data_IF_692886673169
#
_entry.id   IF_692886673169
#
_cell.length_a   1.000
_cell.length_b   1.000
_cell.length_c   1.000
_cell.angle_alpha   90.00
_cell.angle_beta   90.00
_cell.angle_gamma   90.00
#
_symmetry.space_group_name_H-M   'P 1'
#
loop_
_entity.id
_entity.type
_entity.pdbx_description
1 polymer ?
#
# COMPACT_ATOMS: atom_id res chain seq x y z
N UNK A 1 -20.23 15.60 -15.08
CA UNK A 1 -18.44 15.43 -15.29
C UNK A 1 -18.21 14.85 -16.43
N UNK A 2 -18.46 12.94 -16.52
CA UNK A 2 -17.86 12.69 -17.26
C UNK A 2 -19.14 12.67 -19.08
N UNK A 3 -20.88 12.99 -18.66
CA UNK A 3 -21.07 13.94 -19.55
C UNK A 3 -21.17 14.94 -20.09
N UNK A 4 -20.82 15.48 -19.58
CA UNK A 4 -19.78 16.71 -20.23
C UNK A 4 -18.89 16.48 -21.36
N UNK A 5 -18.18 15.87 -20.70
CA UNK A 5 -16.63 15.79 -22.01
C UNK A 5 -17.43 14.68 -23.09
N UNK A 6 -18.20 13.71 -22.93
CA UNK A 6 -19.07 13.26 -23.92
C UNK A 6 -19.71 13.79 -24.80
N UNK A 7 -20.70 15.34 -24.03
CA UNK A 7 -21.38 16.50 -24.81
C UNK A 7 -20.21 17.29 -25.61
N UNK A 8 -19.01 17.69 -25.41
CA UNK A 8 -17.98 18.12 -26.00
C UNK A 8 -17.37 16.87 -27.08
N UNK A 9 -16.96 15.78 -27.00
CA UNK A 9 -16.59 14.99 -27.65
C UNK A 9 -17.40 14.75 -29.10
N UNK A 10 -18.72 15.07 -28.44
CA UNK A 10 -20.29 14.75 -29.82
C UNK A 10 -20.12 16.04 -30.29
N UNK A 11 -19.69 17.64 -29.68
CA UNK A 11 -19.68 18.50 -30.34
C UNK A 11 -18.37 19.24 -31.56
N UNK A 12 -17.75 17.83 -31.55
CA UNK A 12 -16.19 17.69 -32.44
C UNK A 12 -14.95 18.40 -31.99
N UNK A 13 -15.17 18.72 -30.52
CA UNK A 13 -13.89 19.59 -30.01
C UNK A 13 -12.52 18.28 -29.97
N UNK A 14 -11.45 18.69 -30.49
CA UNK A 14 -10.26 17.76 -30.81
C UNK A 14 -10.34 17.00 -29.52
N UNK A 15 -10.43 15.91 -29.61
CA UNK A 15 -10.16 14.62 -28.36
C UNK A 15 -8.83 15.10 -27.85
N UNK A 16 -7.78 15.69 -28.36
CA UNK A 16 -6.56 15.62 -27.43
C UNK A 16 -6.79 16.83 -26.80
N UNK A 17 -7.41 18.25 -26.92
CA UNK A 17 -7.27 19.57 -26.10
C UNK A 17 -8.19 18.85 -24.71
N UNK A 18 -9.29 17.79 -25.14
CA UNK A 18 -10.36 17.29 -23.84
C UNK A 18 -9.30 16.52 -23.04
N UNK A 19 -8.40 15.66 -23.29
CA UNK A 19 -7.51 14.90 -22.57
C UNK A 19 -6.43 15.47 -21.97
N UNK A 20 -5.86 16.50 -22.87
CA UNK A 20 -5.01 17.42 -22.11
C UNK A 20 -5.81 18.11 -21.08
N UNK A 21 -6.68 18.62 -20.74
CA UNK A 21 -7.42 19.10 -19.83
C UNK A 21 -7.97 18.12 -18.33
N UNK A 22 -7.99 16.57 -18.79
CA UNK A 22 -8.13 15.74 -17.93
C UNK A 22 -6.62 15.55 -17.15
N UNK A 23 -5.66 15.48 -18.18
CA UNK A 23 -4.75 15.73 -17.37
C UNK A 23 -4.06 16.45 -16.62
N UNK A 24 -4.45 17.71 -16.54
CA UNK A 24 -4.19 18.79 -15.63
C UNK A 24 -5.28 18.66 -14.45
N UNK A 25 -6.84 17.71 -14.07
CA UNK A 25 -7.46 18.27 -13.11
C UNK A 25 -7.13 16.85 -12.16
N UNK A 26 -6.95 15.72 -12.77
CA UNK A 26 -5.94 14.62 -11.81
C UNK A 26 -4.86 14.05 -12.20
N UNK A 27 -3.98 14.67 -11.07
CA UNK A 27 -2.55 14.21 -11.29
C UNK A 27 -2.35 12.82 -10.64
N UNK A 28 -2.76 11.84 -11.59
CA UNK A 28 -2.39 10.50 -10.94
C UNK A 28 -1.71 10.17 -12.14
N UNK A 29 0.04 9.36 -12.21
CA UNK A 29 0.80 9.07 -13.14
C UNK A 29 0.17 8.09 -13.88
N UNK A 30 -0.71 7.10 -13.67
CA UNK A 30 -1.25 6.25 -14.06
C UNK A 30 -2.60 6.61 -15.33
N UNK A 31 -3.44 8.09 -14.74
CA UNK A 31 -3.92 8.55 -15.80
C UNK A 31 -3.37 9.14 -17.01
N UNK A 32 -2.52 9.94 -16.46
CA UNK A 32 -1.34 10.77 -17.75
C UNK A 32 -1.22 9.85 -18.54
N UNK A 33 -0.86 8.33 -18.20
CA UNK A 33 -0.64 7.22 -19.22
C UNK A 33 -1.70 7.10 -20.08
N UNK A 34 -2.71 6.69 -19.53
CA UNK A 34 -3.95 6.68 -19.95
C UNK A 34 -4.20 7.20 -21.05
N UNK A 35 -4.47 9.05 -21.22
CA UNK A 35 -4.48 9.89 -21.49
C UNK A 35 -3.74 10.10 -22.98
N UNK A 36 -2.32 9.60 -23.05
CA UNK A 36 -1.34 9.80 -23.63
C UNK A 36 -2.03 8.66 -24.93
N UNK A 37 -1.79 7.22 -24.28
CA UNK A 37 -2.22 6.08 -24.63
C UNK A 37 -3.23 6.08 -26.03
N UNK A 38 -4.79 7.06 -25.49
CA UNK A 38 -6.03 7.19 -26.03
C UNK A 38 -5.51 8.05 -27.00
N UNK A 39 -4.92 9.34 -26.79
CA UNK A 39 -4.47 10.17 -27.68
C UNK A 39 -3.70 10.08 -28.78
N UNK A 40 -2.77 9.16 -28.64
CA UNK A 40 -1.96 8.41 -29.93
C UNK A 40 -2.97 7.10 -30.62
N UNK A 41 -3.70 6.08 -30.00
CA UNK A 41 -5.01 5.50 -30.63
C UNK A 41 -6.02 6.21 -31.69
N UNK A 42 -6.10 7.54 -31.21
CA UNK A 42 -7.33 8.30 -31.82
C UNK A 42 -6.54 9.00 -33.25
N UNK A 43 -4.94 9.02 -33.03
CA UNK A 43 -4.81 9.92 -34.59
C UNK A 43 -4.22 8.45 -35.49
N UNK A 44 -4.34 7.07 -35.14
CA UNK A 44 -3.45 5.82 -36.19
C UNK A 44 -5.06 5.38 -36.56
N UNK A 45 -5.98 5.45 -36.14
CA UNK A 45 -7.64 4.77 -36.60
C UNK A 45 -7.43 3.33 -36.68
N UNK A 46 -6.57 2.49 -35.80
CA UNK A 46 -6.28 1.23 -35.60
C UNK A 46 -6.96 0.95 -34.09
N UNK A 47 -7.93 -0.17 -34.38
CA UNK A 47 -8.43 -0.40 -33.08
C UNK A 47 -8.24 0.01 -31.48
N UNK A 48 -8.54 1.18 -31.41
CA UNK A 48 -9.03 2.00 -29.91
C UNK A 48 -9.73 0.94 -29.17
N UNK A 49 -11.12 0.37 -29.78
CA UNK A 49 -11.16 -0.64 -28.87
C UNK A 49 -10.51 -1.82 -27.99
N UNK A 50 -9.96 -2.71 -29.03
CA UNK A 50 -8.69 -3.43 -28.28
C UNK A 50 -7.59 -2.93 -27.50
N UNK A 51 -6.88 -2.01 -28.46
CA UNK A 51 -6.18 -1.32 -27.22
C UNK A 51 -6.43 -0.52 -25.51
N UNK A 52 -7.93 -0.11 -25.45
CA UNK A 52 -8.54 0.43 -24.19
C UNK A 52 -8.93 -1.24 -23.98
N UNK A 53 -9.47 -2.04 -24.07
CA UNK A 53 -9.82 -2.89 -23.40
C UNK A 53 -8.34 -3.48 -23.02
N UNK A 54 -7.21 -4.07 -23.32
CA UNK A 54 -5.99 -4.21 -23.02
C UNK A 54 -5.34 -3.37 -21.48
N UNK A 55 -5.72 -1.80 -21.74
CA UNK A 55 -5.14 -1.00 -20.72
C UNK A 55 -5.77 -1.38 -19.31
N UNK A 56 -7.77 -1.81 -19.88
CA UNK A 56 -8.50 -1.87 -18.89
C UNK A 56 -8.12 -3.28 -18.08
N UNK A 57 -7.90 -4.06 -18.50
CA UNK A 57 -7.62 -5.41 -17.85
C UNK A 57 -6.14 -5.41 -17.11
N UNK A 58 -4.88 -4.22 -17.64
CA UNK A 58 -3.99 -4.33 -17.13
C UNK A 58 -4.47 -3.13 -15.66
N UNK A 59 -5.07 -2.55 -15.42
CA UNK A 59 -5.62 -1.50 -14.82
C UNK A 59 -6.67 -2.49 -13.45
N UNK A 60 -6.88 -3.20 -14.09
CA UNK A 60 -7.69 -3.87 -13.20
C UNK A 60 -6.95 -5.26 -12.54
N UNK A 61 -6.01 -6.03 -13.22
CA UNK A 61 -4.94 -6.59 -12.60
C UNK A 61 -4.08 -5.43 -11.12
N UNK A 62 -3.94 -4.67 -11.89
CA UNK A 62 -3.03 -3.92 -10.68
C UNK A 62 -3.75 -3.56 -9.58
N UNK A 63 -5.12 -3.44 -9.68
CA UNK A 63 -6.00 -3.15 -8.67
C UNK A 63 -6.27 -4.34 -7.79
N UNK A 64 -6.19 -5.63 -8.45
CA UNK A 64 -6.40 -7.00 -7.93
C UNK A 64 -5.14 -7.04 -7.25
N UNK A 65 -4.11 -7.28 -7.67
CA UNK A 65 -2.82 -6.89 -6.51
C UNK A 65 -2.95 -6.26 -6.09
N UNK A 66 -2.95 -4.95 -5.88
CA UNK A 66 -3.02 -3.55 -4.81
C UNK A 66 -3.88 -4.52 -3.70
N UNK A 67 -5.04 -4.86 -3.83
CA UNK A 67 -5.81 -5.47 -3.16
C UNK A 67 -5.17 -6.86 -2.33
N UNK A 68 -4.47 -7.79 -2.84
CA UNK A 68 -4.14 -8.66 -2.28
C UNK A 68 -2.98 -8.45 -1.04
N UNK A 69 -1.87 -7.50 -1.81
CA UNK A 69 -0.92 -6.95 -1.28
C UNK A 69 -1.14 -5.98 0.13
N UNK A 70 -2.25 -5.26 -0.05
CA UNK A 70 -3.01 -4.68 1.12
C UNK A 70 -3.78 -5.66 2.24
N UNK A 71 -4.22 -6.94 1.91
CA UNK A 71 -5.28 -7.75 2.75
C UNK A 71 -3.60 -8.45 3.38
N UNK A 72 -2.39 -9.12 2.41
CA UNK A 72 -1.30 -9.42 3.22
C UNK A 72 -0.42 -8.14 4.40
N UNK A 73 -0.69 -6.99 4.13
CA UNK A 73 0.15 -6.37 4.62
C UNK A 73 -0.82 -6.45 6.34
N UNK A 74 -2.69 -6.11 5.90
CA UNK A 74 -2.98 -5.96 6.87
C UNK A 74 -3.24 -7.84 8.08
N UNK A 75 -2.52 -8.74 7.71
CA UNK A 75 -2.58 -9.77 8.02
C UNK A 75 -1.21 -10.14 8.89
N UNK A 76 0.20 -9.26 8.48
CA UNK A 76 1.39 -8.80 8.68
C UNK A 76 1.42 -8.31 10.07
N UNK A 77 0.50 -7.14 9.59
CA UNK A 77 0.40 -6.21 10.74
C UNK A 77 0.09 -6.69 12.21
N UNK A 78 -1.54 -7.42 12.19
CA UNK A 78 -1.95 -8.17 12.98
C UNK A 78 -0.89 -9.41 13.88
N UNK A 79 -0.62 -10.11 13.15
CA UNK A 79 0.64 -10.90 13.53
C UNK A 79 1.60 -10.57 14.52
N UNK A 80 1.95 -9.62 13.91
CA UNK A 80 3.03 -8.39 14.82
C UNK A 80 2.61 -7.63 15.88
N UNK A 81 1.22 -7.29 16.22
CA UNK A 81 0.60 -6.72 17.13
C UNK A 81 0.47 -8.22 18.18
N UNK A 82 -0.24 -9.39 17.79
CA UNK A 82 -0.08 -10.19 18.98
C UNK A 82 0.88 -10.80 19.07
N UNK A 83 2.29 -10.57 18.72
CA UNK A 83 3.38 -10.92 19.00
C UNK A 83 3.94 -10.07 19.94
N UNK A 84 3.56 -9.19 20.16
CA UNK A 84 4.05 -7.82 20.98
C UNK A 84 3.23 -8.12 22.04
N UNK A 85 1.26 -8.35 21.75
CA UNK A 85 0.97 -8.54 22.75
C UNK A 85 1.38 -9.59 24.33
N UNK A 86 1.67 -10.43 23.23
CA UNK A 86 1.94 -11.69 24.01
C UNK A 86 3.34 -11.54 25.00
N UNK A 87 3.99 -10.89 24.24
CA UNK A 87 5.40 -10.72 24.80
C UNK A 87 5.30 -10.05 25.64
N UNK A 88 4.57 -8.38 25.61
CA UNK A 88 4.43 -8.08 26.89
C UNK A 88 3.26 -8.52 28.29
N UNK A 89 2.38 -9.39 27.41
CA UNK A 89 1.38 -9.90 28.37
C UNK A 89 2.08 -11.13 29.44
N UNK A 90 3.24 -11.70 29.13
CA UNK A 90 3.65 -12.82 29.53
C UNK A 90 4.70 -11.78 30.46
N UNK A 91 5.25 -10.89 30.18
CA UNK A 91 5.89 -10.35 31.29
C UNK A 91 5.65 -9.57 32.06
N UNK A 92 4.14 -8.56 31.70
CA UNK A 92 3.41 -8.06 33.00
C UNK A 92 2.68 -9.57 34.11
N UNK A 93 2.44 -10.77 33.50
CA UNK A 93 1.94 -11.56 34.15
C UNK A 93 2.79 -12.27 35.19
N UNK A 94 4.19 -12.44 34.99
CA UNK A 94 5.71 -12.76 35.60
C UNK A 94 5.59 -12.13 36.80
N UNK A 95 5.35 -10.52 36.29
CA UNK A 95 5.43 -9.43 37.53
C UNK A 95 4.63 -9.78 38.38
N UNK A 96 3.32 -9.79 37.98
CA UNK A 96 2.38 -10.26 39.46
C UNK A 96 2.87 -11.08 40.10
N UNK A 97 3.29 -12.38 39.29
CA UNK A 97 3.40 -13.86 40.15
C UNK A 97 4.90 -13.76 41.42
N UNK A 98 5.63 -13.18 40.74
CA UNK A 98 6.70 -12.78 41.45
C UNK A 98 7.76 -11.61 41.25
N UNK A 99 7.49 -10.15 41.97
CA UNK A 99 8.15 -9.38 41.40
C UNK A 99 9.37 -9.06 41.60
N UNK A 100 9.94 -10.24 43.20
CA UNK A 100 11.48 -10.07 43.60
C UNK A 100 12.27 -11.00 42.41
N UNK A 101 11.91 -12.30 41.90
CA UNK A 101 12.13 -12.93 40.79
C UNK A 101 12.81 -12.05 39.48
N UNK A 102 11.59 -11.30 39.30
CA UNK A 102 11.49 -10.27 37.74
C UNK A 102 12.57 -9.33 38.00
N UNK A 103 12.72 -8.62 39.27
CA UNK A 103 13.37 -7.37 39.30
C UNK A 103 14.75 -8.04 39.80
N UNK A 104 15.20 -9.03 40.06
CA UNK A 104 16.21 -9.46 40.21
C UNK A 104 17.16 -9.85 38.59
N UNK A 105 16.06 -10.35 38.21
CA UNK A 105 16.42 -10.92 36.58
C UNK A 105 16.68 -9.75 35.76
N UNK A 106 16.00 -8.34 35.64
CA UNK A 106 16.20 -7.61 35.20
C UNK A 106 17.41 -6.93 35.37
N UNK A 107 18.08 -6.53 36.89
CA UNK A 107 19.40 -6.49 37.19
C UNK A 107 20.27 -6.92 37.08
N UNK A 108 20.52 -8.32 36.61
CA UNK A 108 21.18 -9.31 36.35
C UNK A 108 21.96 -8.88 34.83
N UNK A 109 23.20 -9.54 34.66
CA UNK A 109 24.20 -8.86 33.37
C UNK A 109 23.13 -9.73 31.81
N UNK A 110 22.60 -10.96 32.38
CA UNK A 110 21.92 -12.00 31.52
C UNK A 110 20.46 -11.19 31.30
N UNK A 111 19.27 -10.73 32.32
CA UNK A 111 18.42 -10.60 31.99
C UNK A 111 18.42 -9.18 31.12
N UNK A 112 19.23 -8.35 31.58
CA UNK A 112 19.74 -7.19 30.85
C UNK A 112 19.92 -7.22 29.02
N UNK A 113 20.72 -8.41 28.77
CA UNK A 113 20.96 -9.09 27.49
C UNK A 113 20.00 -9.25 26.30
N UNK A 114 19.07 -10.17 27.57
CA UNK A 114 17.87 -10.86 26.75
C UNK A 114 16.44 -9.51 26.13
N UNK A 115 16.75 -8.54 27.54
CA UNK A 115 15.32 -7.77 27.30
C UNK A 115 16.03 -6.39 26.17
N UNK A 116 17.39 -6.13 26.04
CA UNK A 116 17.98 -5.93 25.16
C UNK A 116 17.97 -6.44 23.67
N UNK A 117 18.05 -7.80 23.48
CA UNK A 117 17.96 -8.57 22.45
C UNK A 117 16.17 -8.73 21.92
N UNK A 118 15.45 -8.78 22.96
CA UNK A 118 13.82 -8.76 22.16
C UNK A 118 13.60 -7.51 21.90
N UNK A 119 14.02 -6.23 22.54
CA UNK A 119 13.84 -5.11 22.12
C UNK A 119 14.15 -4.83 20.49
N UNK A 120 15.19 -5.14 20.80
CA UNK A 120 15.85 -5.05 19.26
C UNK A 120 15.07 -6.48 18.44
N UNK A 121 14.74 -7.44 18.51
CA UNK A 121 14.36 -7.80 17.52
C UNK A 121 12.86 -7.82 17.01
N UNK A 122 11.75 -7.13 18.39
CA UNK A 122 10.90 -6.43 17.56
C UNK A 122 10.78 -5.21 17.24
N UNK A 123 12.02 -4.27 17.45
CA UNK A 123 11.83 -3.15 16.49
C UNK A 123 12.16 -3.24 15.03
N UNK A 124 12.63 -4.58 14.74
CA UNK A 124 13.19 -5.20 13.35
C UNK A 124 11.93 -5.46 12.92
N UNK A 125 11.24 -6.36 13.52
CA UNK A 125 9.92 -6.93 13.00
C UNK A 125 8.92 -5.69 12.70
N UNK A 126 8.79 -5.00 13.72
CA UNK A 126 7.81 -3.72 13.34
C UNK A 126 8.47 -2.44 12.05
N UNK A 127 9.84 -2.25 12.19
CA UNK A 127 10.45 -1.31 10.82
C UNK A 127 10.25 -2.35 9.71
N UNK A 128 10.52 -3.72 9.46
CA UNK A 128 10.32 -4.05 8.32
C UNK A 128 9.07 -4.26 7.67
N UNK A 129 7.53 -4.69 8.93
CA UNK A 129 6.13 -4.46 8.46
C UNK A 129 5.75 -3.15 7.87
N UNK A 130 6.68 -2.18 8.51
CA UNK A 130 6.28 -0.72 8.46
C UNK A 130 6.92 -0.35 6.75
N UNK A 131 7.78 -0.81 6.07
CA UNK A 131 8.89 -1.10 5.14
C UNK A 131 7.80 -1.63 4.09
N UNK A 132 7.13 -2.75 4.27
CA UNK A 132 6.43 -3.04 3.65
C UNK A 132 4.62 -2.27 3.53
N UNK A 133 4.23 -2.04 4.60
CA UNK A 133 2.99 -1.17 4.58
C UNK A 133 3.29 0.07 4.10
N UNK A 134 4.41 0.66 3.99
CA UNK A 134 4.25 2.32 2.75
C UNK A 134 4.77 1.68 1.35
N UNK A 135 3.28 1.65 0.88
CA UNK A 135 3.62 1.35 -1.05
C UNK A 135 4.29 2.83 -1.20
N UNK A 136 5.57 2.85 -1.78
CA UNK A 136 5.83 3.88 -2.11
C UNK A 136 4.88 4.20 -3.43
N UNK A 137 3.98 5.52 -3.27
CA UNK A 137 3.85 5.97 -4.30
C UNK A 137 4.16 7.38 -4.99
#
# INVERSE_FOLDING_TARGET
ELEEMVARLRLGDPAVDVFALLRRRVPVETFRLFCTTLTVNWEVGGGLAQTLASVGQTIRGRMAIARQVRALSTQGRITTMSVLFVTYFLGAMMWQSDPARMTAFLVTSVGQMLVTAVLVLQGVGIAMVAKISRPKV
#
